data_IF_400825797761
#
_entry.id   IF_400825797761
#
_cell.length_a   1.000
_cell.length_b   1.000
_cell.length_c   1.000
_cell.angle_alpha   90.00
_cell.angle_beta   90.00
_cell.angle_gamma   90.00
#
_symmetry.space_group_name_H-M   'P 1'
#
loop_
_entity.id
_entity.type
_entity.pdbx_description
1 polymer ?
#
# COMPACT_ATOMS: atom_id res chain seq x y z
N UNK A 1 0.35 0.15 14.75
CA UNK A 1 2.14 0.74 14.38
C UNK A 1 1.87 1.87 13.54
N UNK A 2 2.91 2.62 13.06
CA UNK A 2 2.73 3.77 12.12
C UNK A 2 3.39 2.49 11.23
N UNK A 3 3.25 2.39 9.76
CA UNK A 3 3.62 2.01 8.49
C UNK A 3 3.61 2.63 7.38
N UNK A 4 4.80 2.63 6.50
CA UNK A 4 5.18 3.15 5.87
C UNK A 4 5.35 2.05 4.62
N UNK A 5 4.08 2.29 3.81
CA UNK A 5 4.43 1.04 2.58
C UNK A 5 4.35 2.12 0.94
N UNK A 6 5.82 1.51 0.55
CA UNK A 6 6.44 2.39 -0.67
C UNK A 6 7.01 1.44 -1.93
N UNK A 7 5.97 1.89 -2.71
CA UNK A 7 6.16 1.21 -4.24
C UNK A 7 6.26 2.30 -5.37
N UNK A 8 7.80 1.70 -6.33
CA UNK A 8 8.14 2.14 -7.44
C UNK A 8 6.61 3.16 -8.53
N UNK A 9 6.06 2.33 -8.37
CA UNK A 9 5.00 2.50 -9.62
C UNK A 9 3.22 2.36 -8.96
N UNK A 10 1.83 2.88 -8.93
CA UNK A 10 1.11 2.21 -8.96
C UNK A 10 0.40 1.69 -9.81
N UNK A 11 0.92 0.90 -11.01
CA UNK A 11 0.23 0.75 -12.12
C UNK A 11 -0.81 -0.57 -12.07
N UNK A 12 -2.01 -0.02 -12.72
CA UNK A 12 -3.21 -1.74 -13.04
C UNK A 12 -2.14 -3.02 -13.28
N UNK A 13 -1.97 -3.83 -12.52
CA UNK A 13 -1.72 -5.61 -12.06
C UNK A 13 -1.28 -5.79 -11.02
N UNK A 14 -1.03 -7.02 -10.74
CA UNK A 14 -0.74 -7.56 -9.48
C UNK A 14 0.08 -7.14 -8.23
N UNK A 15 0.77 -6.13 -8.90
CA UNK A 15 2.24 -5.62 -7.84
C UNK A 15 1.09 -4.30 -6.84
N UNK A 16 0.56 -4.29 -8.01
CA UNK A 16 -0.78 -2.69 -7.41
C UNK A 16 -2.10 -3.54 -6.15
N UNK A 17 -2.72 -4.81 -6.62
CA UNK A 17 -3.92 -5.14 -6.24
C UNK A 17 -3.11 -6.23 -4.95
N UNK A 18 -2.08 -6.57 -4.66
CA UNK A 18 -1.34 -6.91 -3.44
C UNK A 18 -0.92 -5.60 -2.30
N UNK A 19 -0.28 -4.87 -3.33
CA UNK A 19 -0.04 -3.83 -2.71
C UNK A 19 -1.26 -2.86 -1.34
N UNK A 20 -2.46 -2.72 -2.18
CA UNK A 20 -3.46 -2.05 -2.09
C UNK A 20 -4.34 -2.83 -0.56
N UNK A 21 -4.13 -4.09 -1.17
CA UNK A 21 -5.17 -5.61 -0.43
C UNK A 21 -4.00 -5.39 1.18
N UNK A 22 -3.25 -5.14 0.60
CA UNK A 22 -1.94 -5.73 2.22
C UNK A 22 -2.19 -4.32 3.10
N UNK A 23 -2.65 -3.07 2.35
CA UNK A 23 -2.18 -1.74 3.21
C UNK A 23 -3.70 -1.65 3.73
N UNK A 24 -4.54 -2.17 3.33
CA UNK A 24 -6.21 -2.29 3.77
C UNK A 24 -5.83 -3.28 4.75
N UNK A 25 -5.85 -4.35 4.65
CA UNK A 25 -5.60 -5.22 6.01
C UNK A 25 -4.59 -4.94 7.41
N UNK A 26 -3.71 -4.37 6.81
CA UNK A 26 -3.05 -3.28 8.27
C UNK A 26 -3.63 -2.29 8.41
N UNK A 27 -4.60 -1.67 7.75
CA UNK A 27 -5.69 -0.27 8.42
C UNK A 27 -6.79 -1.13 9.09
N UNK A 28 -7.10 -2.07 8.49
CA UNK A 28 -8.39 -2.72 9.27
C UNK A 28 -7.89 -3.72 10.36
N UNK A 29 -6.38 -3.85 10.52
CA UNK A 29 -5.99 -4.44 11.95
C UNK A 29 -5.33 -3.05 13.06
N UNK A 30 -5.74 -2.09 12.96
CA UNK A 30 -5.80 -0.78 13.50
C UNK A 30 -4.21 -0.34 13.54
N UNK A 31 -3.50 -0.85 12.32
CA UNK A 31 -2.41 0.38 12.20
C UNK A 31 -2.36 1.32 11.28
N UNK A 32 -1.84 2.66 11.75
CA UNK A 32 -1.65 3.99 10.54
C UNK A 32 -0.99 3.61 9.31
N UNK A 33 -1.25 3.38 8.40
CA UNK A 33 -0.93 3.25 7.35
C UNK A 33 -0.54 4.00 6.20
N UNK A 34 0.46 4.75 5.79
CA UNK A 34 0.95 5.84 4.58
C UNK A 34 1.54 4.77 3.71
N UNK A 35 0.70 4.83 2.30
CA UNK A 35 1.19 3.98 0.91
C UNK A 35 1.81 5.53 0.19
N UNK A 36 2.93 5.32 -0.22
CA UNK A 36 3.74 6.36 -0.49
C UNK A 36 3.85 5.68 -2.25
N UNK A 37 3.75 6.19 -3.34
CA UNK A 37 3.56 6.28 -4.82
C UNK A 37 4.51 6.48 -5.58
N UNK A 38 5.93 6.14 -6.38
CA UNK A 38 6.30 6.62 -7.59
C UNK A 38 5.25 6.88 -8.67
N UNK A 39 5.47 7.84 -9.48
CA UNK A 39 4.81 8.30 -10.47
C UNK A 39 4.20 7.11 -11.72
N UNK A 40 3.05 7.31 -12.18
CA UNK A 40 2.48 6.64 -13.17
C UNK A 40 3.08 6.88 -14.41
#
# INVERSE_FOLDING_TARGET
>A
MNICHVITRLILGGAQENTILTCEGLHQAGHNVTLVTGPA
#
